data_IF_763765382942
#
_entry.id   IF_763765382942
#
_cell.length_a   1.000
_cell.length_b   1.000
_cell.length_c   1.000
_cell.angle_alpha   90.00
_cell.angle_beta   90.00
_cell.angle_gamma   90.00
#
_symmetry.space_group_name_H-M   'P 1'
#
loop_
_entity.id
_entity.type
_entity.pdbx_description
1 polymer ?
#
# COMPACT_ATOMS: atom_id res chain seq x y z
N UNK A 1 40.02 8.93 -20.07
CA UNK A 1 39.07 9.65 -19.20
C UNK A 1 37.47 9.05 -18.88
N UNK A 2 37.15 8.86 -20.29
CA UNK A 2 35.84 8.76 -20.64
C UNK A 2 35.36 7.38 -20.10
N UNK A 3 36.17 6.09 -20.65
CA UNK A 3 36.46 4.63 -19.94
C UNK A 3 36.31 4.73 -18.37
N UNK A 4 36.74 5.56 -17.72
CA UNK A 4 36.96 5.33 -16.27
C UNK A 4 35.65 6.31 -15.34
N UNK A 5 35.12 6.77 -16.13
CA UNK A 5 33.74 7.29 -15.85
C UNK A 5 32.50 6.50 -16.27
N UNK A 6 32.42 6.28 -17.13
CA UNK A 6 31.74 4.87 -17.16
C UNK A 6 31.95 3.61 -16.86
N UNK A 7 32.89 3.09 -16.54
CA UNK A 7 33.27 2.03 -15.28
C UNK A 7 32.56 2.58 -14.18
N UNK A 8 32.68 3.90 -13.64
CA UNK A 8 32.23 4.52 -12.33
C UNK A 8 30.54 4.58 -12.29
N UNK A 9 30.00 5.05 -13.44
CA UNK A 9 28.76 5.02 -13.60
C UNK A 9 28.12 3.49 -13.48
N UNK A 10 28.53 2.61 -13.95
CA UNK A 10 27.85 1.06 -14.07
C UNK A 10 28.35 0.64 -12.52
N UNK A 11 29.15 0.80 -11.96
CA UNK A 11 29.68 0.42 -10.22
C UNK A 11 28.13 1.59 -9.53
N UNK A 12 28.59 2.26 -10.12
CA UNK A 12 26.59 3.24 -9.01
C UNK A 12 25.53 2.64 -9.32
N UNK A 13 25.26 2.84 -10.44
CA UNK A 13 24.25 1.71 -11.04
C UNK A 13 23.72 0.17 -10.33
N UNK A 14 25.19 -0.25 -10.25
CA UNK A 14 24.89 -1.69 -10.12
C UNK A 14 24.90 -1.80 -8.32
N UNK A 15 25.70 -0.50 -7.46
CA UNK A 15 25.18 -0.59 -6.32
C UNK A 15 23.82 -0.30 -5.87
N UNK A 16 23.39 1.11 -6.81
CA UNK A 16 21.67 1.05 -6.07
C UNK A 16 20.58 0.03 -6.63
N UNK A 17 20.64 -0.60 -7.56
CA UNK A 17 20.07 -1.45 -8.46
C UNK A 17 20.63 -2.74 -7.11
N UNK A 18 21.35 -3.28 -6.70
CA UNK A 18 21.28 -4.09 -5.15
C UNK A 18 20.86 -3.98 -4.46
N UNK A 19 21.04 -2.78 -4.06
CA UNK A 19 20.19 -1.93 -2.86
C UNK A 19 19.12 -1.78 -2.74
N UNK A 20 18.66 -1.84 -4.31
CA UNK A 20 16.77 -1.64 -3.90
C UNK A 20 16.43 -3.16 -3.91
N UNK A 21 17.35 -4.09 -4.43
CA UNK A 21 16.79 -5.87 -4.51
C UNK A 21 16.98 -5.93 -3.42
N UNK A 22 17.79 -5.61 -2.21
CA UNK A 22 18.10 -6.54 -1.29
C UNK A 22 16.82 -5.72 -0.04
N UNK A 23 16.32 -4.23 -0.51
CA UNK A 23 15.12 -3.92 0.01
C UNK A 23 13.99 -4.37 -0.01
N UNK A 24 13.69 -4.65 -1.57
CA UNK A 24 12.58 -5.31 -1.83
C UNK A 24 12.98 -7.21 -1.55
N UNK A 25 13.56 -7.75 -1.27
CA UNK A 25 13.82 -8.85 -0.95
C UNK A 25 13.57 -8.88 0.49
N UNK A 26 12.56 -7.86 1.02
CA UNK A 26 12.06 -8.40 1.89
C UNK A 26 11.59 -9.57 2.68
N UNK A 27 11.89 -9.81 3.63
CA UNK A 27 11.52 -11.37 3.88
C UNK A 27 9.72 -11.78 3.95
N UNK A 28 9.46 -13.06 4.04
CA UNK A 28 8.20 -13.55 3.98
C UNK A 28 7.33 -12.38 4.99
N UNK A 29 5.90 -11.96 4.67
CA UNK A 29 5.11 -11.84 5.67
C UNK A 29 3.78 -12.82 5.57
N UNK A 30 3.37 -12.76 6.30
CA UNK A 30 1.69 -13.78 6.54
C UNK A 30 1.10 -12.13 7.31
N UNK A 31 -0.50 -12.67 6.80
CA UNK A 31 -1.56 -11.98 7.26
C UNK A 31 -2.35 -12.63 8.10
N UNK A 32 -2.59 -12.34 9.11
CA UNK A 32 -3.18 -13.09 10.67
C UNK A 32 -4.57 -12.62 10.68
N UNK A 33 -5.46 -13.60 11.39
CA UNK A 33 -7.06 -12.62 11.66
C UNK A 33 -6.88 -13.18 13.44
N UNK A 34 -7.25 -11.82 13.82
CA UNK A 34 -7.29 -12.31 15.23
C UNK A 34 -9.01 -12.56 15.28
N UNK A 35 -8.72 -13.44 16.39
CA UNK A 35 -10.09 -14.28 16.69
C UNK A 35 -10.99 -13.74 17.51
N UNK A 36 -10.43 -12.15 18.67
CA UNK A 36 -11.42 -12.17 19.40
C UNK A 36 -11.75 -10.12 18.54
N UNK A 37 -11.00 -9.95 17.94
CA UNK A 37 -11.55 -8.59 16.84
C UNK A 37 -12.19 -9.09 15.35
N UNK A 38 -11.32 -9.94 15.08
CA UNK A 38 -11.68 -9.77 13.80
C UNK A 38 -10.88 -9.28 12.44
N UNK A 39 -9.79 -8.42 13.09
CA UNK A 39 -8.78 -7.45 12.46
C UNK A 39 -7.52 -8.57 11.74
N UNK A 40 -7.69 -7.95 10.67
CA UNK A 40 -6.66 -8.46 9.71
C UNK A 40 -4.63 -7.71 10.18
N UNK A 41 -3.97 -8.67 10.46
CA UNK A 41 -2.59 -7.63 10.40
C UNK A 41 -1.67 -8.19 9.72
N UNK A 42 -0.47 -7.19 9.45
CA UNK A 42 0.38 -8.30 8.58
C UNK A 42 1.72 -8.21 10.11
N UNK A 43 2.25 -9.67 9.99
CA UNK A 43 3.44 -9.98 10.41
C UNK A 43 4.59 -10.48 9.72
N UNK A 44 5.49 -10.79 10.28
CA UNK A 44 6.77 -10.87 9.49
C UNK A 44 6.33 -12.49 10.23
N UNK A 45 7.34 -13.23 9.20
CA UNK A 45 7.31 -15.10 9.18
C UNK A 45 8.09 -15.47 10.63
N UNK A 46 9.06 -14.87 10.97
CA UNK A 46 9.79 -14.83 12.33
C UNK A 46 9.59 -14.81 13.28
N UNK A 47 8.24 -13.99 13.42
CA UNK A 47 7.46 -13.75 14.24
C UNK A 47 6.07 -14.51 14.54
N UNK A 48 5.62 -15.05 13.82
CA UNK A 48 4.62 -15.75 13.29
C UNK A 48 4.69 -17.14 14.62
N UNK A 49 3.97 -17.45 15.44
CA UNK A 49 4.06 -18.48 16.36
C UNK A 49 2.62 -19.56 16.09
N UNK A 50 2.88 -20.82 15.90
CA UNK A 50 1.05 -21.64 15.70
C UNK A 50 0.06 -21.31 15.95
N UNK A 51 0.01 -20.44 17.29
CA UNK A 51 -1.23 -20.50 17.45
C UNK A 51 -2.14 -18.97 16.63
N UNK A 52 -1.61 -18.52 16.10
CA UNK A 52 -1.86 -17.33 14.81
C UNK A 52 -2.81 -18.23 14.28
N UNK A 53 -4.18 -17.50 13.80
CA UNK A 53 -4.99 -17.80 12.61
C UNK A 53 -4.67 -17.19 11.19
N UNK A 54 -3.51 -17.85 10.67
CA UNK A 54 -3.10 -16.96 9.35
C UNK A 54 -3.92 -17.43 8.29
N UNK A 55 -4.64 -16.34 8.21
CA UNK A 55 -5.53 -15.83 6.60
C UNK A 55 -4.81 -15.90 5.05
N UNK A 56 -3.41 -15.24 5.16
CA UNK A 56 -2.65 -15.50 3.95
C UNK A 56 -1.38 -15.33 4.32
N UNK A 57 -0.25 -15.86 3.17
CA UNK A 57 0.58 -15.61 3.00
C UNK A 57 1.23 -17.42 3.08
N UNK A 58 2.65 -17.68 3.73
CA UNK A 58 3.19 -16.65 3.14
C UNK A 58 3.87 -15.62 2.01
N UNK A 59 4.27 -14.62 2.00
CA UNK A 59 4.45 -13.80 0.57
C UNK A 59 5.37 -11.92 0.79
N UNK A 60 5.65 -11.89 0.04
CA UNK A 60 6.21 -10.55 -0.06
C UNK A 60 5.63 -9.11 0.95
N UNK A 61 5.57 -8.26 1.87
CA UNK A 61 5.07 -7.80 2.19
C UNK A 61 3.62 -6.80 1.13
N UNK A 62 4.18 -6.41 0.20
CA UNK A 62 3.10 -5.78 -1.04
C UNK A 62 2.28 -6.92 -1.08
N UNK A 63 2.31 -8.13 -1.37
CA UNK A 63 1.08 -8.34 -1.73
C UNK A 63 0.36 -9.12 -0.56
N UNK A 64 0.80 -8.91 1.03
CA UNK A 64 0.19 -8.61 2.01
C UNK A 64 -0.78 -7.72 2.31
N UNK A 65 0.01 -6.76 2.14
CA UNK A 65 -0.86 -5.22 1.86
C UNK A 65 -2.08 -5.64 1.00
N UNK A 66 -1.85 -5.61 0.02
CA UNK A 66 -2.80 -5.98 -1.28
C UNK A 66 -3.90 -7.03 -1.02
N UNK A 67 -3.82 -8.04 -0.38
CA UNK A 67 -4.77 -8.69 0.44
C UNK A 67 -5.46 -8.23 1.68
N UNK A 68 -4.94 -7.59 2.70
CA UNK A 68 -5.71 -6.92 3.35
C UNK A 68 -6.64 -5.81 2.61
N UNK A 69 -5.91 -5.20 1.86
CA UNK A 69 -6.75 -3.72 1.30
C UNK A 69 -8.05 -4.28 0.44
N UNK A 70 -7.76 -5.15 -0.43
CA UNK A 70 -8.83 -5.96 -0.90
C UNK A 70 -9.94 -6.27 -0.08
N UNK A 71 -9.57 -7.33 0.41
CA UNK A 71 -10.49 -7.39 2.00
C UNK A 71 -11.38 -6.70 2.62
N UNK A 72 -10.58 -5.68 3.32
CA UNK A 72 -11.26 -4.62 3.63
C UNK A 72 -12.26 -3.58 2.57
N UNK A 73 -11.73 -3.25 1.51
CA UNK A 73 -12.51 -2.67 0.15
C UNK A 73 -14.06 -3.47 -0.08
N UNK A 74 -13.39 -4.97 0.10
CA UNK A 74 -15.21 -5.96 -0.40
C UNK A 74 -15.67 -5.41 0.89
N UNK A 75 -15.02 -5.68 2.61
CA UNK A 75 -16.12 -5.74 3.72
C UNK A 75 -17.07 -4.03 3.48
N UNK A 76 -16.28 -3.24 2.98
CA UNK A 76 -16.94 -2.25 2.50
C UNK A 76 -17.72 -1.85 1.72
N UNK A 77 -17.38 -2.60 0.10
CA UNK A 77 -18.40 -2.62 -0.08
C UNK A 77 -19.58 -3.58 0.26
N UNK A 78 -19.72 -4.64 0.83
CA UNK A 78 -20.76 -5.12 0.87
C UNK A 78 -21.52 -4.77 2.71
N UNK A 79 -20.95 -4.01 2.99
CA UNK A 79 -21.29 -2.75 4.40
C UNK A 79 -21.77 -1.76 3.57
N UNK A 80 -21.80 -0.95 2.52
CA UNK A 80 -22.32 -0.35 1.60
C UNK A 80 -23.84 -0.49 1.47
N UNK A 81 -24.46 -0.98 2.61
CA UNK A 81 -26.09 -0.76 2.16
C UNK A 81 -25.81 0.91 1.71
N UNK A 82 -26.52 1.39 0.13
CA UNK A 82 -26.48 2.29 -0.09
C UNK A 82 -27.80 3.38 0.32
N UNK A 83 -27.81 3.66 1.70
CA UNK A 83 -28.22 5.05 2.16
C UNK A 83 -27.94 6.10 1.73
N UNK A 84 -28.51 6.77 0.35
CA UNK A 84 -27.70 8.31 0.04
C UNK A 84 -27.82 8.60 1.00
N UNK A 85 -26.88 9.22 1.86
CA UNK A 85 -27.07 10.67 2.95
C UNK A 85 -27.17 11.73 2.17
N UNK A 86 -28.40 12.08 2.51
CA UNK A 86 -28.69 13.82 0.86
C UNK A 86 -27.16 14.51 1.44
N UNK A 87 -26.86 14.94 2.57
CA UNK A 87 -25.93 16.00 2.90
C UNK A 87 -24.70 16.04 2.48
N UNK A 88 -24.22 15.20 1.89
CA UNK A 88 -23.14 15.32 1.08
C UNK A 88 -22.98 15.95 -0.22
N UNK A 89 -23.82 16.77 -0.56
CA UNK A 89 -24.46 17.27 -1.96
C UNK A 89 -23.43 19.09 -1.32
N UNK A 90 -23.51 19.62 -0.71
CA UNK A 90 -22.83 20.92 -0.23
C UNK A 90 -21.97 21.22 -0.17
N UNK A 91 -20.79 20.44 -0.48
CA UNK A 91 -19.44 20.40 -0.33
C UNK A 91 -18.78 20.62 -1.25
N UNK A 92 -19.44 21.64 -2.65
CA UNK A 92 -18.43 21.81 -4.12
C UNK A 92 -17.95 22.99 -3.38
N UNK A 93 -16.71 23.45 -3.53
CA UNK A 93 -16.25 24.84 -3.58
C UNK A 93 -16.63 25.76 -4.18
N UNK A 94 -17.21 26.78 -4.42
CA UNK A 94 -17.49 27.72 -5.28
C UNK A 94 -16.22 28.21 -6.10
N UNK A 95 -16.16 28.12 -7.56
CA UNK A 95 -14.60 28.96 -7.95
C UNK A 95 -15.28 30.15 -7.97
N UNK A 96 -13.57 30.94 -7.73
CA UNK A 96 -13.65 32.31 -7.83
C UNK A 96 -14.25 33.12 -8.62
N UNK A 97 -14.68 33.96 -9.18
CA UNK A 97 -15.31 34.98 -10.06
C UNK A 97 -13.99 35.74 -10.71
N UNK A 98 -13.35 35.26 -12.03
CA UNK A 98 -12.24 36.24 -12.83
C UNK A 98 -13.47 37.68 -12.89
N UNK A 99 -13.15 38.29 -12.03
CA UNK A 99 -13.20 40.03 -12.91
C UNK A 99 -12.63 40.05 -14.09
N UNK A 100 -13.71 39.73 -14.99
CA UNK A 100 -13.00 40.32 -16.39
C UNK A 100 -12.93 42.08 -16.52
N UNK A 101 -12.41 42.65 -16.76
CA UNK A 101 -12.40 44.31 -17.40
C UNK A 101 -13.10 44.42 -18.87
N UNK A 102 -14.16 45.11 -18.92
CA UNK A 102 -14.59 45.42 -19.76
C UNK A 102 -14.49 46.78 -20.00
N UNK A 103 -14.37 47.26 -20.94
CA UNK A 103 -14.25 49.11 -21.13
C UNK A 103 -15.35 49.75 -21.27
#
# INVERSE_FOLDING_TARGET
>A
MELHNTQLMEQIQSRLKSGFDAALQGGDYYVVRSSLTGVLSVLASTTVTEDHNVAFGPRPFSQCIGYVNSTVVMRTAEKSDWESDPTLTQALPKKPKAKGTEQ
#
